data_IF_489405211541
#
_entry.id   IF_489405211541
#
_cell.length_a   1.000
_cell.length_b   1.000
_cell.length_c   1.000
_cell.angle_alpha   90.00
_cell.angle_beta   90.00
_cell.angle_gamma   90.00
#
_symmetry.space_group_name_H-M   'P 1'
#
loop_
_entity.id
_entity.type
_entity.pdbx_description
1 polymer ?
#
# COMPACT_ATOMS: atom_id res chain seq x y z
N UNK A 1 3.84 18.71 17.94
CA UNK A 1 4.41 17.97 17.19
C UNK A 1 3.97 19.05 15.41
N UNK A 2 4.52 18.93 14.52
CA UNK A 2 4.42 19.59 13.06
C UNK A 2 3.39 18.98 12.67
N UNK A 3 2.65 19.40 11.40
CA UNK A 3 2.07 18.39 10.24
C UNK A 3 2.49 17.61 10.18
N UNK A 4 3.68 17.73 9.37
CA UNK A 4 4.68 17.22 8.70
C UNK A 4 5.11 15.60 9.48
N UNK A 5 5.46 16.00 11.01
CA UNK A 5 5.72 14.96 11.61
C UNK A 5 4.56 14.02 12.22
N UNK A 6 3.34 14.70 12.18
CA UNK A 6 2.19 13.57 12.29
C UNK A 6 2.17 12.91 11.15
N UNK A 7 2.10 13.32 9.72
CA UNK A 7 1.37 12.78 8.62
C UNK A 7 2.63 12.15 8.65
N UNK A 8 4.16 11.73 8.85
CA UNK A 8 4.80 10.90 9.11
C UNK A 8 4.97 10.23 9.55
N UNK A 9 4.19 10.22 10.69
CA UNK A 9 4.03 8.97 11.98
C UNK A 9 2.92 8.23 11.25
N UNK A 10 1.76 8.87 11.19
CA UNK A 10 0.41 8.08 10.07
C UNK A 10 0.82 7.33 9.26
N UNK A 11 1.42 7.74 8.34
CA UNK A 11 1.87 6.39 7.37
C UNK A 11 2.83 5.42 7.87
N UNK A 12 3.69 5.91 8.82
CA UNK A 12 5.20 4.32 9.40
C UNK A 12 3.46 3.99 9.86
N UNK A 13 2.35 4.37 10.79
CA UNK A 13 1.26 3.14 11.61
C UNK A 13 0.54 2.37 10.72
N UNK A 14 0.60 3.30 9.51
CA UNK A 14 -0.54 2.70 8.25
C UNK A 14 0.59 1.21 8.02
N UNK A 15 1.48 1.60 7.64
CA UNK A 15 2.37 0.49 6.99
C UNK A 15 2.68 -0.38 7.91
N UNK A 16 3.20 -0.57 9.27
CA UNK A 16 3.12 -1.33 10.48
C UNK A 16 1.87 -2.27 10.37
N UNK A 17 0.40 -1.50 10.51
CA UNK A 17 -1.03 -2.23 10.33
C UNK A 17 -1.12 -3.12 9.38
N UNK A 18 -0.46 -2.55 8.15
CA UNK A 18 -0.27 -3.64 6.91
C UNK A 18 0.55 -4.90 6.92
N UNK A 19 1.74 -4.16 7.64
CA UNK A 19 2.67 -5.89 7.97
C UNK A 19 1.81 -6.99 8.84
N UNK A 20 1.23 -5.97 10.06
CA UNK A 20 1.22 -7.02 10.77
C UNK A 20 -0.42 -7.93 10.76
N UNK A 21 -0.69 -7.59 9.49
CA UNK A 21 -2.12 -8.71 8.94
C UNK A 21 -3.24 -8.20 9.90
N UNK A 22 -3.03 -6.47 10.55
CA UNK A 22 -3.91 -5.89 10.64
C UNK A 22 -5.33 -5.21 10.00
N UNK A 23 -6.30 -5.43 9.89
CA UNK A 23 -7.39 -5.07 9.00
C UNK A 23 -7.60 -3.20 9.38
N UNK A 24 -7.11 -2.67 10.89
CA UNK A 24 -6.93 -1.57 11.03
C UNK A 24 -6.34 -0.37 10.20
N UNK A 25 -6.02 -0.73 9.46
CA UNK A 25 -5.27 0.44 8.28
C UNK A 25 -6.44 0.67 7.23
N UNK A 26 -7.66 0.26 7.35
CA UNK A 26 -8.60 0.32 6.43
C UNK A 26 -9.59 1.63 7.09
N UNK A 27 -9.26 1.85 8.38
CA UNK A 27 -9.81 2.52 8.71
C UNK A 27 -8.78 4.42 8.59
N UNK A 28 -7.74 4.12 8.15
CA UNK A 28 -7.37 5.61 7.48
C UNK A 28 -8.43 5.83 6.15
N UNK A 29 -8.77 5.21 5.74
CA UNK A 29 -9.09 5.56 4.65
C UNK A 29 -10.88 5.71 4.62
N UNK A 30 -11.27 6.90 3.98
CA UNK A 30 -12.66 7.46 4.26
C UNK A 30 -13.40 6.89 2.86
N UNK A 31 -14.81 7.42 2.59
CA UNK A 31 -15.53 6.86 1.57
C UNK A 31 -14.99 8.31 -0.09
N UNK A 32 -14.33 9.06 0.64
CA UNK A 32 -13.55 9.77 -0.67
C UNK A 32 -12.31 9.34 -1.08
N UNK A 33 -11.50 8.80 -0.57
CA UNK A 33 -10.39 8.01 -0.74
C UNK A 33 -9.93 7.72 -2.16
N UNK A 34 -8.87 8.16 -2.84
CA UNK A 34 -8.93 7.35 -3.98
C UNK A 34 -7.34 6.23 -3.62
N UNK A 35 -7.18 4.95 -4.32
CA UNK A 35 -6.53 4.26 -3.92
C UNK A 35 -5.87 4.08 -5.54
N UNK A 36 -4.50 4.53 -5.66
CA UNK A 36 -4.53 4.15 -7.47
C UNK A 36 -2.85 3.18 -7.51
N UNK A 37 -2.95 2.53 -8.20
CA UNK A 37 -1.78 1.62 -8.51
C UNK A 37 -1.39 1.81 -9.94
N UNK A 38 0.18 2.53 -10.06
CA UNK A 38 0.49 2.27 -11.59
C UNK A 38 0.42 1.07 -12.39
N UNK A 39 0.68 1.36 -13.40
CA UNK A 39 0.45 0.23 -14.27
C UNK A 39 -0.61 0.12 -15.34
N UNK A 40 -0.63 -0.90 -16.80
CA UNK A 40 -1.40 -0.80 -17.58
C UNK A 40 -1.80 -2.41 -17.58
N UNK A 41 -1.48 -3.24 -16.49
CA UNK A 41 -2.02 -4.57 -16.33
C UNK A 41 -3.16 -4.45 -15.19
N UNK A 42 -3.75 -5.63 -15.16
CA UNK A 42 -5.24 -5.51 -14.28
C UNK A 42 -4.84 -5.58 -12.78
N UNK A 43 -3.74 -4.94 -12.32
CA UNK A 43 -3.52 -4.83 -11.39
C UNK A 43 -3.65 -3.02 -11.06
N UNK A 44 -3.44 -2.72 -12.07
CA UNK A 44 -3.60 -1.01 -12.29
C UNK A 44 -4.72 -0.83 -12.00
N UNK A 45 -4.90 0.60 -11.85
CA UNK A 45 -6.07 1.33 -11.43
C UNK A 45 -6.42 2.57 -10.22
N UNK A 46 -7.61 3.11 -10.33
CA UNK A 46 -8.04 3.46 -9.25
C UNK A 46 -9.14 2.88 -8.29
N UNK A 47 -9.06 2.47 -6.97
CA UNK A 47 -10.41 1.48 -6.31
C UNK A 47 -10.84 2.55 -5.34
N UNK A 48 -12.01 2.92 -4.82
CA UNK A 48 -12.31 3.44 -3.60
C UNK A 48 -12.34 1.94 -2.23
N UNK A 49 -12.19 3.16 -1.20
CA UNK A 49 -11.96 2.28 0.36
C UNK A 49 -12.70 0.92 0.11
N UNK A 50 -14.22 1.22 -0.78
CA UNK A 50 -15.03 -0.38 -0.41
C UNK A 50 -14.06 -1.28 -1.44
N UNK A 51 -13.93 -1.32 -2.49
CA UNK A 51 -13.12 -1.98 -3.17
C UNK A 51 -11.40 -2.68 -2.89
N UNK A 52 -10.90 -1.70 -2.19
CA UNK A 52 -9.94 -2.24 -1.43
C UNK A 52 -10.20 -2.78 -0.35
N UNK A 53 -11.58 -3.48 -0.01
CA UNK A 53 -12.06 -3.76 1.29
C UNK A 53 -12.59 -5.53 0.83
N UNK A 54 -12.73 -5.82 0.26
CA UNK A 54 -12.97 -7.10 -1.17
C UNK A 54 -11.86 -7.19 -1.41
N UNK A 55 -10.88 -6.50 -2.00
CA UNK A 55 -9.68 -7.02 -2.38
C UNK A 55 -8.64 -7.10 -1.77
N UNK A 56 -9.09 -6.92 -0.49
CA UNK A 56 -7.73 -7.48 0.84
C UNK A 56 -8.12 -8.97 0.97
N UNK A 57 -9.56 -9.42 1.17
CA UNK A 57 -9.64 -10.85 0.94
C UNK A 57 -8.37 -12.13 -0.17
N UNK A 58 -8.79 -11.51 -1.28
CA UNK A 58 -8.05 -12.26 -2.31
C UNK A 58 -6.38 -11.60 -1.90
N UNK A 59 -5.76 -10.86 -1.53
CA UNK A 59 -4.46 -10.91 -1.17
C UNK A 59 -3.82 -12.06 0.15
N UNK A 60 -4.72 -12.31 0.86
CA UNK A 60 -4.53 -13.49 1.65
C UNK A 60 -4.42 -14.73 1.10
N UNK A 61 -5.51 -15.07 0.32
CA UNK A 61 -5.49 -16.18 -0.58
C UNK A 61 -4.11 -16.30 -1.40
N UNK A 62 -3.70 -15.33 -1.95
CA UNK A 62 -2.32 -15.25 -2.62
C UNK A 62 -1.19 -15.54 -2.03
N UNK A 63 -1.23 -14.56 -0.65
CA UNK A 63 -0.41 -14.66 0.21
C UNK A 63 -0.61 -14.74 1.60
N UNK A 64 -0.60 -16.57 1.79
CA UNK A 64 -1.27 -16.68 3.50
C UNK A 64 -0.53 -16.62 4.15
N UNK A 65 0.51 -15.97 4.47
CA UNK A 65 1.15 -15.11 5.60
C UNK A 65 1.47 -13.83 5.55
N UNK A 66 0.51 -13.46 4.72
CA UNK A 66 0.92 -11.67 4.21
C UNK A 66 2.03 -11.10 3.58
N UNK A 67 1.86 -9.71 3.37
CA UNK A 67 3.32 -9.12 3.07
C UNK A 67 3.76 -8.29 3.97
N UNK A 68 4.86 -8.19 3.89
CA UNK A 68 5.67 -7.26 4.99
C UNK A 68 6.10 -6.29 4.55
N UNK A 69 5.97 -5.31 4.76
CA UNK A 69 6.23 -3.88 4.43
C UNK A 69 7.66 -3.32 5.36
N UNK A 70 8.48 -2.80 4.94
CA UNK A 70 9.55 -2.28 5.64
C UNK A 70 9.79 -0.54 4.93
N UNK A 71 9.46 0.26 5.63
CA UNK A 71 9.65 1.82 5.36
C UNK A 71 10.68 1.97 5.23
N UNK A 72 11.12 2.56 4.47
CA UNK A 72 13.04 2.74 4.18
C UNK A 72 13.27 4.18 4.32
N UNK A 73 11.98 4.45 3.64
CA UNK A 73 12.07 6.36 4.02
C UNK A 73 11.39 7.14 3.46
N UNK A 74 10.88 8.11 4.51
CA UNK A 74 10.12 9.35 3.92
C UNK A 74 10.42 10.59 4.20
N UNK A 75 9.42 11.25 3.30
CA UNK A 75 9.96 12.29 3.02
C UNK A 75 8.26 13.41 2.65
N UNK A 76 8.16 14.47 3.50
CA UNK A 76 6.86 14.64 4.10
C UNK A 76 6.89 16.44 3.45
N UNK A 77 5.75 16.83 2.51
CA UNK A 77 5.98 18.61 2.67
C UNK A 77 4.60 18.72 2.36
N UNK A 78 4.20 19.75 2.84
CA UNK A 78 2.40 20.23 3.01
C UNK A 78 1.26 19.00 3.76
N UNK A 79 0.66 18.54 2.95
CA UNK A 79 -0.22 17.63 3.75
C UNK A 79 0.34 16.32 2.18
N UNK A 80 1.36 16.13 2.17
CA UNK A 80 1.64 15.10 1.20
C UNK A 80 3.06 14.18 1.57
N UNK A 81 2.90 12.97 1.45
CA UNK A 81 4.16 12.41 2.34
C UNK A 81 4.38 11.46 1.12
N UNK A 82 5.88 11.16 0.79
CA UNK A 82 6.49 10.07 -0.26
C UNK A 82 6.93 9.07 0.70
N UNK A 83 7.10 7.88 0.13
CA UNK A 83 7.19 6.84 0.99
C UNK A 83 7.84 5.78 0.15
N UNK A 84 9.22 5.60 0.59
CA UNK A 84 10.42 4.27 0.11
C UNK A 84 9.74 3.26 1.36
N UNK A 85 9.24 1.99 0.18
CA UNK A 85 9.06 0.88 0.87
C UNK A 85 9.08 -0.58 -0.06
N UNK A 86 10.08 -1.05 1.04
CA UNK A 86 10.18 -2.71 0.47
C UNK A 86 9.66 -3.30 1.19
N UNK A 87 8.56 -4.38 0.23
CA UNK A 87 7.67 -5.49 0.30
C UNK A 87 8.46 -6.82 0.47
N UNK A 88 7.64 -7.43 1.23
CA UNK A 88 8.56 -9.20 1.66
C UNK A 88 7.50 -9.98 1.30
N UNK A 89 7.03 -11.04 0.59
CA UNK A 89 6.50 -11.85 0.84
C UNK A 89 6.66 -13.31 -0.06
N UNK A 90 5.61 -14.28 0.25
CA UNK A 90 5.84 -15.63 -0.46
C UNK A 90 4.62 -16.00 -0.85
N UNK A 91 4.04 -15.90 -2.21
CA UNK A 91 3.17 -16.46 -3.07
C UNK A 91 2.69 -17.77 -2.68
N UNK A 92 1.59 -18.30 -3.15
CA UNK A 92 0.69 -19.36 -2.53
C UNK A 92 1.61 -20.17 -3.55
N UNK A 93 1.97 -20.09 -4.62
CA UNK A 93 2.91 -20.90 -5.67
C UNK A 93 4.26 -21.06 -5.17
N UNK A 94 4.79 -20.59 -4.04
CA UNK A 94 6.35 -20.59 -4.04
C UNK A 94 6.78 -19.81 -4.23
N UNK A 95 6.89 -18.58 -5.21
CA UNK A 95 7.20 -17.73 -6.03
C UNK A 95 7.89 -16.69 -4.33
N UNK A 96 8.96 -16.01 -4.43
CA UNK A 96 9.48 -14.90 -3.55
C UNK A 96 8.50 -13.43 -4.41
N UNK A 97 8.25 -13.05 -3.79
CA UNK A 97 7.08 -11.61 -4.03
C UNK A 97 7.97 -10.23 -3.44
N UNK A 98 9.37 -9.74 -3.83
CA UNK A 98 10.15 -8.56 -2.59
C UNK A 98 9.76 -7.65 -3.99
N UNK A 99 8.81 -6.83 -3.40
CA UNK A 99 8.90 -5.77 -4.54
C UNK A 99 9.42 -4.87 -4.10
N UNK A 100 9.76 -3.87 -4.93
CA UNK A 100 10.25 -2.19 -4.14
C UNK A 100 9.03 -1.09 -4.61
N UNK A 101 8.50 -0.40 -3.95
CA UNK A 101 7.69 0.60 -3.75
C UNK A 101 8.04 2.28 -3.63
N UNK A 102 7.32 2.59 -4.08
CA UNK A 102 7.34 4.75 -3.96
C UNK A 102 5.31 4.73 -3.57
N UNK A 103 5.50 4.91 -2.63
CA UNK A 103 4.28 5.76 -2.37
C UNK A 103 3.84 7.52 -2.14
N UNK A 104 2.83 7.62 -2.77
CA UNK A 104 2.80 9.49 -2.73
C UNK A 104 1.17 9.58 -1.74
N UNK A 105 1.29 10.04 -0.19
CA UNK A 105 0.36 9.82 -0.02
C UNK A 105 -0.41 11.32 0.41
N UNK A 106 -1.66 11.78 0.23
CA UNK A 106 -2.30 12.80 0.60
C UNK A 106 -3.07 12.41 2.04
N UNK A 107 -2.86 13.08 2.59
CA UNK A 107 -3.65 13.25 4.23
C UNK A 107 -4.26 14.42 4.26
N UNK A 108 -5.25 14.34 5.00
CA UNK A 108 -6.13 15.13 5.49
C UNK A 108 -7.18 14.70 6.26
N UNK A 109 -7.42 15.83 7.67
CA UNK A 109 -7.76 15.55 8.51
C UNK A 109 -7.51 14.07 9.31
N UNK A 110 -6.58 13.58 9.45
CA UNK A 110 -5.76 12.18 9.79
C UNK A 110 -5.87 11.12 9.04
N UNK A 111 -6.41 11.17 7.75
CA UNK A 111 -7.16 10.41 7.07
C UNK A 111 -6.04 10.85 5.68
N UNK A 112 -6.18 9.45 4.90
CA UNK A 112 -5.35 8.72 3.55
C UNK A 112 -6.71 9.39 2.44
N UNK A 113 -6.42 10.67 1.89
CA UNK A 113 -7.48 11.00 0.91
C UNK A 113 -6.89 10.18 -0.48
N UNK A 114 -5.59 10.37 -0.35
CA UNK A 114 -5.09 9.57 -2.05
C UNK A 114 -4.42 8.73 -1.51
N UNK A 115 -3.90 7.66 -2.05
CA UNK A 115 -2.56 6.78 -2.05
C UNK A 115 -2.76 6.55 -3.71
N UNK A 116 -1.20 6.81 -4.00
CA UNK A 116 -0.20 6.32 -5.74
C UNK A 116 0.49 5.73 -5.00
N UNK A 117 0.31 4.42 -5.78
CA UNK A 117 0.99 3.22 -5.46
C UNK A 117 2.06 3.06 -6.93
N UNK A 118 3.23 3.41 -7.10
CA UNK A 118 4.10 2.62 -7.72
C UNK A 118 5.20 1.63 -7.38
N UNK A 119 5.48 0.79 -8.19
CA UNK A 119 6.26 -0.99 -7.85
C UNK A 119 7.01 -0.81 -9.30
N UNK A 120 7.53 -2.28 -9.18
CA UNK A 120 7.79 -3.15 -10.33
C UNK A 120 6.75 -3.84 -10.90
N UNK A 121 5.86 -3.54 -11.46
CA UNK A 121 4.61 -4.13 -12.37
C UNK A 121 4.99 -5.11 -13.20
N UNK A 122 6.00 -5.18 -13.60
CA UNK A 122 6.53 -6.48 -14.39
C UNK A 122 6.54 -7.79 -13.61
N UNK A 123 7.32 -7.45 -12.05
CA UNK A 123 8.06 -8.60 -11.27
C UNK A 123 6.24 -8.94 -10.41
N UNK A 124 5.52 -7.82 -10.42
CA UNK A 124 3.62 -7.73 -9.87
C UNK A 124 3.09 -8.59 -11.36
N UNK A 125 2.73 -8.86 -12.26
CA UNK A 125 2.31 -9.17 -13.18
C UNK A 125 3.15 -10.51 -13.24
N UNK A 126 4.14 -10.80 -13.52
CA UNK A 126 4.64 -12.24 -13.17
C UNK A 126 4.21 -13.31 -12.08
N UNK A 127 4.49 -12.97 -11.11
CA UNK A 127 3.91 -13.44 -9.57
C UNK A 127 2.42 -13.58 -9.38
N UNK A 128 1.82 -12.58 -9.60
CA UNK A 128 0.28 -12.01 -9.25
C UNK A 128 -0.50 -12.58 -10.11
N UNK A 129 -0.49 -12.25 -11.59
CA UNK A 129 -0.90 -12.63 -13.10
C UNK A 129 -0.60 -13.86 -13.74
N UNK A 130 0.93 -14.68 -13.32
CA UNK A 130 1.67 -15.83 -13.90
C UNK A 130 1.99 -15.40 -15.35
N UNK A 131 2.21 -14.14 -15.81
CA UNK A 131 2.55 -13.52 -16.62
C UNK A 131 4.74 -13.51 -17.07
#
# INVERSE_FOLDING_TARGET
MSVIEKNKELVQDFFNLLSSGSEKYLDYYTDESVIWTAGENAIGGSRSKGEVVGFAKSVLDSFPEGISFKVVNLVAENDCVAAEVEGSATHVSGKPYNNKYHFLLKIKDNKILELKEYMDTQLAAKVLLGD
#
